data_IF_184033313424
#
_entry.id   IF_184033313424
#
_cell.length_a   1.000
_cell.length_b   1.000
_cell.length_c   1.000
_cell.angle_alpha   90.00
_cell.angle_beta   90.00
_cell.angle_gamma   90.00
#
_symmetry.space_group_name_H-M   'P 1'
#
loop_
_entity.id
_entity.type
_entity.pdbx_description
1 polymer ?
#
# COMPACT_ATOMS: atom_id res chain seq x y z
N UNK A 1 -27.02 -13.87 -3.19
CA UNK A 1 -26.63 -15.45 -2.91
C UNK A 1 -26.33 -15.34 -0.95
N UNK A 2 -25.75 -15.95 -0.59
CA UNK A 2 -25.20 -15.79 0.98
C UNK A 2 -23.59 -15.07 0.22
N UNK A 3 -22.90 -13.80 1.51
CA UNK A 3 -22.11 -13.25 1.41
C UNK A 3 -21.22 -13.89 1.50
N UNK A 4 -21.04 -15.40 2.31
CA UNK A 4 -19.79 -16.17 2.31
C UNK A 4 -19.61 -17.11 1.00
N UNK A 5 -20.43 -17.15 0.49
CA UNK A 5 -20.58 -18.44 -0.50
C UNK A 5 -20.03 -17.10 -1.87
N UNK A 6 -20.50 -16.06 -2.45
CA UNK A 6 -19.77 -14.87 -2.95
C UNK A 6 -18.15 -14.61 -2.61
N UNK A 7 -17.80 -14.83 -1.09
CA UNK A 7 -16.48 -14.36 -1.02
C UNK A 7 -15.87 -15.63 -1.22
N UNK A 8 -16.40 -16.87 -1.25
CA UNK A 8 -15.47 -18.28 -1.32
C UNK A 8 -15.44 -18.18 -3.24
N UNK A 9 -16.18 -17.94 -3.44
CA UNK A 9 -16.67 -18.15 -5.32
C UNK A 9 -15.63 -16.65 -5.99
N UNK A 10 -14.52 -15.88 -5.44
CA UNK A 10 -13.48 -14.85 -5.65
C UNK A 10 -12.54 -16.14 -5.85
N UNK A 11 -12.38 -17.16 -5.20
CA UNK A 11 -10.72 -18.04 -5.27
C UNK A 11 -10.76 -18.68 -6.52
N UNK A 12 -11.40 -19.39 -7.19
CA UNK A 12 -11.75 -19.90 -8.28
C UNK A 12 -11.67 -18.44 -9.69
N UNK A 13 -12.57 -17.68 -9.76
CA UNK A 13 -12.49 -16.73 -10.59
C UNK A 13 -11.17 -16.48 -10.32
N UNK A 14 -10.20 -15.73 -9.46
CA UNK A 14 -8.79 -15.35 -9.42
C UNK A 14 -7.95 -16.96 -10.49
N UNK A 15 -8.00 -17.84 -10.09
CA UNK A 15 -7.36 -18.92 -10.45
C UNK A 15 -8.10 -19.01 -12.07
N UNK A 16 -9.27 -18.84 -12.48
CA UNK A 16 -9.58 -19.16 -13.97
C UNK A 16 -8.81 -18.22 -14.82
N UNK A 17 -7.60 -17.17 -14.58
CA UNK A 17 -7.12 -16.21 -15.52
C UNK A 17 -7.89 -15.43 -16.53
N UNK A 18 -9.25 -15.40 -16.15
CA UNK A 18 -9.86 -14.57 -17.06
C UNK A 18 -10.26 -13.51 -16.45
N UNK A 19 -10.27 -12.35 -17.12
CA UNK A 19 -10.46 -10.89 -16.70
C UNK A 19 -11.95 -10.67 -16.55
N UNK A 20 -12.59 -11.20 -17.00
CA UNK A 20 -14.15 -11.24 -17.50
C UNK A 20 -14.57 -11.68 -15.97
N UNK A 21 -14.36 -12.82 -15.72
CA UNK A 21 -15.19 -13.60 -14.40
C UNK A 21 -14.20 -13.44 -12.78
N UNK A 22 -13.00 -12.50 -12.76
CA UNK A 22 -13.01 -11.97 -11.53
C UNK A 22 -13.37 -10.65 -11.84
N UNK A 23 -13.71 -9.79 -12.62
CA UNK A 23 -14.55 -9.03 -12.39
C UNK A 23 -15.89 -8.72 -12.13
N UNK A 24 -16.67 -10.23 -12.51
CA UNK A 24 -17.77 -10.78 -11.59
C UNK A 24 -17.97 -10.85 -10.49
N UNK A 25 -16.82 -11.87 -10.05
CA UNK A 25 -16.56 -11.91 -8.72
C UNK A 25 -16.37 -10.99 -7.98
N UNK A 26 -15.54 -9.93 -8.46
CA UNK A 26 -15.12 -8.53 -7.66
C UNK A 26 -15.99 -7.57 -7.22
N UNK A 27 -16.91 -7.49 -8.36
CA UNK A 27 -18.00 -6.86 -8.16
C UNK A 27 -19.18 -6.89 -6.94
N UNK A 28 -19.31 -8.43 -6.41
CA UNK A 28 -20.08 -9.18 -6.13
C UNK A 28 -20.18 -8.54 -4.24
N UNK A 29 -21.40 -8.00 -3.46
CA UNK A 29 -20.80 -8.01 -2.12
C UNK A 29 -19.87 -8.92 -0.95
N UNK A 30 -19.79 -10.19 -1.62
CA UNK A 30 -18.81 -11.11 -1.10
C UNK A 30 -17.20 -11.03 -0.82
N UNK A 31 -17.28 -9.80 -1.85
CA UNK A 31 -15.54 -9.10 -2.02
C UNK A 31 -15.17 -8.76 -0.74
N UNK A 32 -15.84 -7.92 -0.43
CA UNK A 32 -15.76 -6.95 0.99
C UNK A 32 -14.82 -7.88 1.85
N UNK A 33 -16.45 -9.06 2.35
CA UNK A 33 -15.11 -9.77 3.26
C UNK A 33 -14.11 -10.66 2.82
N UNK A 34 -14.09 -11.27 1.69
CA UNK A 34 -12.97 -11.86 1.11
C UNK A 34 -11.45 -10.95 1.58
N UNK A 35 -11.73 -9.89 1.16
CA UNK A 35 -11.03 -8.73 0.89
C UNK A 35 -10.38 -8.38 2.44
N UNK A 36 -11.09 -8.74 3.47
CA UNK A 36 -11.15 -8.66 4.77
C UNK A 36 -9.75 -9.64 5.41
N UNK A 37 -10.50 -10.79 5.18
CA UNK A 37 -9.72 -11.95 5.66
C UNK A 37 -8.08 -11.74 4.93
N UNK A 38 -8.57 -11.34 3.52
CA UNK A 38 -6.83 -11.19 2.81
C UNK A 38 -6.12 -10.35 3.42
N UNK A 39 -6.60 -8.83 4.06
CA UNK A 39 -5.95 -8.22 4.35
C UNK A 39 -5.21 -8.18 5.92
N UNK A 40 -6.25 -9.01 6.41
CA UNK A 40 -5.74 -9.60 7.67
C UNK A 40 -4.22 -10.65 7.46
N UNK A 41 -4.91 -11.64 6.97
CA UNK A 41 -3.94 -12.71 6.84
C UNK A 41 -2.68 -12.19 5.65
N UNK A 42 -2.48 -11.59 5.07
CA UNK A 42 -1.55 -11.18 4.04
C UNK A 42 -0.78 -10.17 4.69
N UNK A 43 -1.44 -9.34 6.12
CA UNK A 43 -0.47 -8.39 7.01
C UNK A 43 0.06 -9.36 7.91
N UNK A 44 -0.54 -10.15 8.49
CA UNK A 44 0.26 -11.12 9.45
C UNK A 44 1.51 -12.07 8.74
N UNK A 45 1.19 -12.49 7.46
CA UNK A 45 2.06 -12.90 6.39
C UNK A 45 3.37 -11.64 6.13
N UNK A 46 2.82 -11.00 5.71
CA UNK A 46 4.08 -9.64 5.71
C UNK A 46 4.72 -9.28 6.50
N UNK A 47 4.07 -8.92 8.25
CA UNK A 47 4.62 -9.10 9.38
C UNK A 47 5.57 -10.25 9.25
N UNK A 48 5.04 -11.32 9.53
CA UNK A 48 6.00 -12.65 9.81
C UNK A 48 7.46 -12.45 8.49
N UNK A 49 6.81 -11.67 7.18
CA UNK A 49 7.98 -12.01 6.61
C UNK A 49 9.10 -11.33 6.77
N UNK A 50 8.76 -9.79 7.17
CA UNK A 50 9.59 -8.73 7.97
C UNK A 50 10.22 -9.47 9.27
N UNK A 51 10.29 -9.81 9.97
CA UNK A 51 10.19 -10.57 11.38
C UNK A 51 11.53 -11.62 10.65
N UNK A 52 11.37 -12.62 9.71
CA UNK A 52 12.47 -13.06 9.68
C UNK A 52 13.41 -12.77 8.35
N UNK A 53 13.04 -11.85 7.58
CA UNK A 53 14.05 -11.42 6.23
C UNK A 53 14.12 -9.87 6.70
N UNK A 54 15.20 -9.46 8.13
CA UNK A 54 15.30 -7.91 8.51
C UNK A 54 15.87 -7.12 6.80
N UNK A 55 16.13 -7.59 5.97
CA UNK A 55 17.01 -6.75 4.70
C UNK A 55 16.07 -6.75 4.19
N UNK A 56 14.80 -7.13 4.11
CA UNK A 56 13.41 -6.00 3.52
C UNK A 56 12.84 -5.39 4.15
N UNK A 57 12.59 -5.97 5.47
CA UNK A 57 12.21 -5.01 6.35
C UNK A 57 12.94 -3.47 6.50
N UNK A 58 13.97 -3.83 6.53
CA UNK A 58 14.85 -1.99 6.13
C UNK A 58 14.76 -1.45 4.76
N UNK A 59 14.58 -2.42 3.80
CA UNK A 59 15.61 -1.95 2.53
C UNK A 59 13.97 -1.63 1.08
N UNK A 60 13.13 -2.95 1.25
CA UNK A 60 12.17 -2.45 -0.14
C UNK A 60 11.39 -1.58 0.20
N UNK A 61 10.40 -0.88 1.21
CA UNK A 61 9.71 0.14 0.76
C UNK A 61 10.61 1.48 0.33
N UNK A 62 11.41 1.43 0.83
CA UNK A 62 12.84 2.92 0.56
C UNK A 62 13.14 2.54 -0.61
N UNK A 63 13.74 1.39 -1.03
CA UNK A 63 14.46 0.89 -2.44
C UNK A 63 12.92 1.23 -3.59
N UNK A 64 12.27 0.56 -3.48
CA UNK A 64 11.40 0.86 -4.53
C UNK A 64 10.75 2.54 -4.86
N UNK A 65 10.52 2.96 -3.32
CA UNK A 65 10.15 4.41 -3.56
C UNK A 65 11.66 5.44 -3.98
N UNK A 66 12.66 5.47 -3.78
CA UNK A 66 13.67 5.69 -4.27
C UNK A 66 14.19 5.91 -5.65
N UNK A 67 13.91 4.22 -6.20
CA UNK A 67 14.07 3.92 -7.56
C UNK A 67 13.18 4.59 -8.41
N UNK A 68 11.43 4.78 -7.97
CA UNK A 68 10.51 5.25 -8.97
C UNK A 68 11.14 6.99 -8.65
N UNK A 69 10.99 7.11 -7.99
CA UNK A 69 11.52 8.34 -7.80
C UNK A 69 12.40 8.80 -8.90
N UNK A 70 13.94 7.98 -8.78
CA UNK A 70 14.83 8.45 -9.72
C UNK A 70 14.69 7.89 -11.17
N UNK A 71 13.53 7.19 -11.64
CA UNK A 71 12.89 7.06 -12.65
C UNK A 71 11.99 8.20 -13.10
N UNK A 72 11.11 8.67 -12.09
CA UNK A 72 9.96 10.14 -12.63
C UNK A 72 11.17 10.84 -13.16
N UNK A 73 12.43 11.46 -12.22
CA UNK A 73 12.99 12.40 -13.03
C UNK A 73 13.70 12.04 -14.10
N UNK A 74 14.53 10.97 -14.44
CA UNK A 74 15.02 10.31 -15.28
C UNK A 74 14.39 10.59 -16.38
N UNK A 75 13.24 10.24 -16.31
CA UNK A 75 11.95 10.43 -17.64
C UNK A 75 11.70 12.08 -17.62
N UNK A 76 11.46 12.98 -16.81
CA UNK A 76 11.40 14.62 -16.61
C UNK A 76 12.17 15.41 -17.31
N UNK A 77 13.66 14.75 -16.70
CA UNK A 77 15.22 15.45 -17.45
C UNK A 77 15.32 14.82 -18.79
N UNK A 78 14.64 13.47 -19.64
CA UNK A 78 15.14 13.24 -20.70
C UNK A 78 13.63 14.01 -21.61
N UNK A 79 12.90 14.27 -21.17
CA UNK A 79 11.67 14.55 -21.96
C UNK A 79 11.98 16.33 -22.01
N UNK A 80 12.75 17.47 -20.99
CA UNK A 80 13.23 18.49 -21.25
C UNK A 80 14.67 18.50 -22.15
N UNK A 81 15.39 17.49 -22.24
CA UNK A 81 16.28 17.50 -24.02
C UNK A 81 15.36 16.97 -24.87
N UNK A 82 14.88 16.21 -25.01
CA UNK A 82 14.02 15.94 -26.53
C UNK A 82 12.89 17.27 -26.83
N UNK A 83 12.59 18.10 -26.28
CA UNK A 83 12.06 19.19 -25.95
C UNK A 83 12.47 20.29 -26.84
N UNK A 84 13.58 20.23 -25.86
CA UNK A 84 14.48 21.64 -26.38
C UNK A 84 15.50 21.59 -27.77
N UNK A 85 16.20 20.14 -27.52
CA UNK A 85 17.16 19.92 -28.20
C UNK A 85 16.86 19.35 -29.45
N UNK A 86 15.60 18.47 -29.85
CA UNK A 86 15.70 17.83 -31.01
C UNK A 86 14.10 17.79 -31.47
N UNK A 87 13.42 19.39 -30.65
CA UNK A 87 11.69 19.46 -31.06
C UNK A 87 10.99 18.62 -31.29
N UNK A 88 11.19 17.64 -30.62
CA UNK A 88 10.41 16.33 -30.65
C UNK A 88 9.67 15.93 -28.81
N UNK A 89 8.77 15.27 -28.97
CA UNK A 89 8.78 14.84 -27.37
C UNK A 89 7.45 14.07 -27.45
N UNK A 90 8.24 12.80 -27.00
CA UNK A 90 7.51 11.47 -26.64
C UNK A 90 6.56 11.49 -25.89
N UNK A 91 5.01 11.69 -26.21
CA UNK A 91 3.81 11.22 -25.19
C UNK A 91 3.77 10.58 -24.21
N UNK A 92 4.78 9.65 -23.82
CA UNK A 92 4.87 8.98 -22.52
C UNK A 92 5.62 9.63 -21.74
N UNK A 93 6.07 10.75 -21.97
CA UNK A 93 6.84 11.51 -20.34
C UNK A 93 6.30 12.24 -19.79
N UNK A 94 4.81 12.87 -19.73
CA UNK A 94 3.69 12.95 -19.42
C UNK A 94 2.85 12.24 -18.90
N UNK A 95 2.32 11.09 -18.82
CA UNK A 95 1.08 10.09 -18.80
C UNK A 95 2.27 9.09 -18.00
N UNK A 96 3.26 8.90 -18.49
CA UNK A 96 3.71 7.53 -17.64
C UNK A 96 4.15 8.13 -16.20
N UNK A 97 4.93 9.33 -15.50
CA UNK A 97 5.32 9.90 -14.35
C UNK A 97 4.29 9.85 -13.41
N UNK A 98 3.19 10.05 -13.55
CA UNK A 98 2.19 9.88 -12.60
C UNK A 98 2.21 8.32 -11.83
N UNK A 99 1.56 7.75 -12.89
CA UNK A 99 1.34 5.88 -12.36
C UNK A 99 2.49 5.83 -11.97
N UNK A 100 3.65 5.94 -11.84
CA UNK A 100 5.09 5.89 -11.07
C UNK A 100 5.11 6.67 -10.41
N UNK A 101 4.73 7.79 -10.15
CA UNK A 101 4.53 8.48 -8.57
C UNK A 101 3.78 7.94 -7.92
N UNK A 102 2.55 7.82 -8.46
CA UNK A 102 1.39 6.43 -7.25
C UNK A 102 2.04 4.82 -7.05
N UNK A 103 2.83 4.44 -7.68
CA UNK A 103 3.82 3.64 -6.74
C UNK A 103 4.33 4.00 -5.98
N UNK A 104 5.32 5.01 -6.15
CA UNK A 104 5.85 5.62 -5.17
C UNK A 104 5.60 6.08 -3.54
N UNK A 105 4.53 6.68 -4.21
CA UNK A 105 3.94 7.24 -3.16
C UNK A 105 3.09 6.62 -1.95
N UNK A 106 2.66 5.16 -2.73
CA UNK A 106 1.83 3.77 -1.84
C UNK A 106 2.99 3.46 -0.94
N UNK A 107 4.34 2.66 -1.80
CA UNK A 107 5.31 1.95 -1.05
C UNK A 107 6.00 3.15 0.12
N UNK A 108 6.17 4.71 -0.22
CA UNK A 108 6.15 5.28 0.69
C UNK A 108 5.49 5.57 2.02
N UNK A 109 4.68 6.08 1.59
CA UNK A 109 3.47 5.95 3.00
C UNK A 109 3.53 4.46 3.74
N UNK A 110 3.83 3.17 3.47
CA UNK A 110 3.70 2.33 3.80
C UNK A 110 5.46 1.99 5.06
N UNK A 111 6.54 2.86 4.25
CA UNK A 111 7.26 3.13 4.93
C UNK A 111 7.31 4.33 6.33
N UNK A 112 6.52 5.35 5.74
CA UNK A 112 6.35 6.13 7.16
C UNK A 112 5.27 5.63 8.18
N UNK A 113 4.49 4.45 7.95
CA UNK A 113 3.72 3.79 8.95
C UNK A 113 4.61 3.19 9.59
N UNK A 114 5.94 2.55 9.08
CA UNK A 114 6.67 1.95 10.06
C UNK A 114 7.10 2.88 10.88
N UNK A 115 7.30 3.96 10.09
CA UNK A 115 8.65 5.25 11.21
C UNK A 115 7.89 6.05 12.06
N UNK A 116 5.98 5.56 11.95
CA UNK A 116 5.34 6.52 12.68
C UNK A 116 5.33 7.85 12.58
N UNK A 117 5.59 8.47 11.37
CA UNK A 117 5.69 9.68 10.85
C UNK A 117 4.69 10.65 10.28
N UNK A 118 3.43 9.36 10.81
CA UNK A 118 2.22 10.74 10.25
C UNK A 118 1.87 11.56 11.48
N UNK A 119 1.10 12.40 10.79
CA UNK A 119 1.03 13.46 11.72
C UNK A 119 -0.01 13.01 12.83
N UNK A 120 0.54 13.39 14.21
CA UNK A 120 -0.18 12.88 15.08
C UNK A 120 -0.17 14.33 16.13
N UNK A 121 -1.28 14.33 17.39
CA UNK A 121 -0.64 15.00 18.86
C UNK A 121 0.15 14.50 19.60
N UNK A 122 1.33 14.31 19.25
CA UNK A 122 2.04 13.34 20.32
C UNK A 122 1.94 14.38 21.72
N UNK A 123 2.48 15.60 22.09
CA UNK A 123 2.19 15.96 23.35
C UNK A 123 0.99 15.88 23.79
N UNK A 124 0.01 15.77 23.41
CA UNK A 124 -1.16 15.80 24.14
C UNK A 124 -1.49 14.18 24.33
N UNK A 125 -1.05 12.96 23.79
CA UNK A 125 -0.99 11.16 23.61
C UNK A 125 0.39 11.15 25.17
N UNK A 126 1.34 11.97 25.03
CA UNK A 126 2.06 11.62 25.83
C UNK A 126 1.66 11.83 27.48
N UNK A 127 0.93 13.03 27.62
CA UNK A 127 0.36 13.00 28.58
C UNK A 127 -0.80 12.43 29.50
N UNK A 128 -1.24 11.15 28.16
CA UNK A 128 -2.35 10.37 28.93
C UNK A 128 -1.58 9.46 29.64
N UNK A 129 -2.82 8.92 30.97
CA UNK A 129 -2.48 7.41 30.90
C UNK A 129 -1.84 6.35 30.53
N UNK A 130 -0.82 5.26 30.94
CA UNK A 130 -1.09 3.93 30.02
C UNK A 130 -1.98 3.87 29.29
N UNK A 131 -2.87 3.13 29.55
CA UNK A 131 -3.91 2.54 29.07
C UNK A 131 -4.88 3.54 28.15
N UNK A 132 -4.77 5.33 28.56
CA UNK A 132 -5.07 6.23 27.32
C UNK A 132 -4.38 6.13 26.25
N UNK A 133 -3.10 5.89 26.56
CA UNK A 133 -1.96 5.82 24.92
C UNK A 133 -2.33 4.87 24.59
N UNK A 134 -2.75 3.68 25.20
CA UNK A 134 -2.57 1.99 24.45
C UNK A 134 -4.12 1.97 23.68
N UNK A 135 -5.50 2.94 24.50
CA UNK A 135 -6.50 2.84 23.60
C UNK A 135 -6.27 3.88 22.15
N UNK A 136 -5.88 4.81 22.56
CA UNK A 136 -5.13 5.63 21.32
C UNK A 136 -4.38 5.15 20.20
N UNK A 137 -3.42 4.52 20.40
CA UNK A 137 -3.03 3.94 19.30
C UNK A 137 -3.32 2.88 18.86
N UNK A 138 -4.08 2.06 19.49
CA UNK A 138 -5.23 0.80 19.08
C UNK A 138 -6.22 1.25 17.68
N UNK A 139 -6.54 2.77 18.06
CA UNK A 139 -8.01 3.26 17.72
C UNK A 139 -6.95 3.42 16.08
N UNK A 140 -5.82 4.38 16.05
CA UNK A 140 -5.15 4.41 14.66
C UNK A 140 -4.47 3.27 14.10
N UNK A 141 -4.25 2.15 15.01
CA UNK A 141 -4.08 0.76 14.33
C UNK A 141 -5.06 0.36 13.78
N UNK A 142 -6.30 0.70 14.06
CA UNK A 142 -8.15 -0.14 13.37
C UNK A 142 -8.38 1.01 12.22
N UNK A 143 -8.09 2.33 12.27
CA UNK A 143 -8.11 3.33 11.40
C UNK A 143 -7.05 2.45 10.11
N UNK A 144 -6.16 2.83 10.44
CA UNK A 144 -4.90 1.97 9.20
C UNK A 144 -5.16 1.09 8.87
N UNK A 145 -5.88 0.14 9.23
CA UNK A 145 -6.08 -1.13 9.10
C UNK A 145 -7.69 -1.27 8.37
N UNK A 146 -8.51 -0.96 9.00
CA UNK A 146 -9.64 0.02 8.29
C UNK A 146 -9.39 0.36 6.46
N UNK A 147 -8.39 1.21 6.37
CA UNK A 147 -8.42 2.08 5.17
C UNK A 147 -7.39 1.16 4.36
N UNK A 148 -6.08 -0.06 4.61
CA UNK A 148 -5.80 -0.49 3.92
C UNK A 148 -7.17 -1.77 3.29
N UNK A 149 -8.01 -2.28 3.94
CA UNK A 149 -8.76 -3.06 4.09
C UNK A 149 -9.65 -2.37 2.64
N UNK A 150 -9.86 -0.88 3.19
CA UNK A 150 -10.42 -0.31 1.55
C UNK A 150 -9.79 -0.05 0.61
N UNK A 151 -8.91 0.19 0.80
CA UNK A 151 -7.90 0.14 -0.65
C UNK A 151 -7.61 -0.70 -1.32
N UNK A 152 -7.26 -1.84 -0.58
CA UNK A 152 -7.02 -3.71 -1.25
C UNK A 152 -8.57 -4.17 -2.07
N UNK A 153 -9.28 -3.21 -1.36
CA UNK A 153 -11.12 -4.07 -2.23
C UNK A 153 -10.99 -3.42 -3.39
N UNK A 154 -11.04 -1.82 -3.20
CA UNK A 154 -11.41 -0.89 -4.58
C UNK A 154 -10.33 -1.06 -5.15
N UNK A 155 -9.42 -1.09 -5.17
CA UNK A 155 -7.78 -1.21 -6.00
C UNK A 155 -8.02 -2.37 -6.80
N UNK A 156 -8.53 -3.72 -6.26
CA UNK A 156 -8.67 -4.80 -6.53
C UNK A 156 -10.09 -5.10 -7.97
N UNK A 157 -10.36 -4.46 -7.66
CA UNK A 157 -11.72 -3.92 -8.10
C UNK A 157 -11.74 -3.09 -9.09
N UNK A 158 -11.32 -1.84 -9.46
CA UNK A 158 -10.44 -0.96 -9.92
C UNK A 158 -9.11 -2.08 -11.57
N UNK A 159 -8.18 -2.59 -10.66
CA UNK A 159 -7.18 -3.23 -11.71
C UNK A 159 -7.97 -4.71 -12.13
N UNK A 160 -9.11 -5.17 -12.12
CA UNK A 160 -9.70 -6.09 -12.59
C UNK A 160 -10.37 -5.45 -14.11
N UNK A 161 -11.05 -4.54 -13.19
CA UNK A 161 -11.48 -3.65 -14.39
C UNK A 161 -10.79 -2.91 -15.34
N UNK A 162 -9.90 -2.33 -15.26
CA UNK A 162 -8.74 -1.98 -16.33
C UNK A 162 -8.11 -2.95 -17.36
N UNK A 163 -8.10 -4.18 -16.90
CA UNK A 163 -7.95 -5.61 -17.22
C UNK A 163 -8.76 -5.70 -17.85
N UNK A 164 -9.98 -5.86 -17.98
CA UNK A 164 -11.29 -6.67 -19.02
C UNK A 164 -11.79 -5.42 -20.21
N UNK A 165 -11.36 -4.10 -19.69
CA UNK A 165 -11.22 -3.28 -20.62
C UNK A 165 -9.94 -2.72 -21.31
N UNK A 166 -8.92 -3.57 -21.39
CA UNK A 166 -8.29 -3.04 -21.72
C UNK A 166 -7.04 -1.78 -22.24
N UNK A 167 -7.48 -1.24 -20.86
CA UNK A 167 -7.35 -0.14 -21.24
C UNK A 167 -5.38 0.14 -21.12
N UNK A 168 -5.06 0.71 -21.83
CA UNK A 168 -3.31 1.57 -22.30
C UNK A 168 -3.35 2.46 -21.70
N UNK A 169 -2.04 2.68 -21.74
CA UNK A 169 -1.49 4.11 -21.10
C UNK A 169 -1.72 4.98 -22.48
N UNK A 170 -2.49 5.92 -21.84
CA UNK A 170 -2.29 7.31 -22.71
C UNK A 170 -0.97 7.64 -23.49
N UNK A 171 -0.45 7.60 -25.06
CA UNK A 171 0.91 8.02 -25.61
C UNK A 171 1.94 6.88 -25.19
N UNK A 172 1.67 5.91 -24.76
CA UNK A 172 2.21 4.33 -24.93
C UNK A 172 2.28 3.42 -25.32
N UNK A 173 2.64 2.67 -26.22
CA UNK A 173 2.47 1.21 -27.48
C UNK A 173 2.49 0.27 -26.40
N UNK A 174 1.78 -0.60 -26.24
CA UNK A 174 1.52 -1.83 -25.14
C UNK A 174 1.11 -1.68 -24.03
N UNK A 175 1.58 -0.69 -23.27
CA UNK A 175 1.91 -0.74 -21.75
C UNK A 175 0.06 -0.80 -21.15
N UNK A 176 -0.18 -1.23 -20.38
CA UNK A 176 -1.36 -1.49 -19.81
C UNK A 176 -1.86 -0.61 -18.45
N UNK A 177 -2.72 -0.14 -18.17
CA UNK A 177 -2.85 0.91 -17.24
C UNK A 177 -2.90 -0.16 -15.46
N UNK A 178 -3.32 -1.45 -15.68
CA UNK A 178 -3.70 -2.46 -14.82
C UNK A 178 -1.99 -2.86 -14.01
N UNK A 179 -1.19 -2.39 -14.99
CA UNK A 179 0.16 -3.04 -14.36
C UNK A 179 0.84 -1.63 -13.40
N UNK A 180 0.24 -0.98 -13.70
CA UNK A 180 0.03 0.07 -11.83
C UNK A 180 -0.68 -0.36 -11.07
N UNK A 181 -1.76 -0.17 -11.56
CA UNK A 181 -3.24 -0.50 -10.56
C UNK A 181 -2.70 -1.40 -9.75
N UNK A 182 -2.39 -2.68 -9.82
CA UNK A 182 -2.09 -3.81 -9.00
C UNK A 182 -1.12 -3.47 -7.99
N UNK A 183 0.01 -2.79 -8.39
CA UNK A 183 0.90 -2.16 -7.45
C UNK A 183 0.04 -1.63 -5.95
N UNK A 184 -1.09 -1.23 -6.18
CA UNK A 184 -1.99 -0.01 -4.50
C UNK A 184 -2.17 -1.24 -4.22
N UNK A 185 -2.72 -2.75 -4.47
CA UNK A 185 -2.77 -3.50 -3.15
C UNK A 185 -2.09 -4.26 -2.88
N UNK A 186 -0.63 -4.79 -3.71
CA UNK A 186 0.71 -5.29 -2.85
C UNK A 186 1.10 -4.04 -1.88
N UNK A 187 1.05 -2.70 -2.31
CA UNK A 187 1.49 -1.60 -1.21
C UNK A 187 0.93 -1.83 0.01
N UNK A 188 -0.31 -1.66 -0.27
CA UNK A 188 -1.50 -1.54 1.00
C UNK A 188 -1.36 -2.83 2.06
N UNK A 189 -0.94 -4.35 0.93
CA UNK A 189 -0.82 -5.41 1.82
C UNK A 189 0.41 -5.47 2.92
N UNK A 190 1.30 -4.61 2.12
CA UNK A 190 2.81 -4.40 2.86
C UNK A 190 2.35 -3.62 4.23
N UNK A 191 1.80 -2.40 3.53
CA UNK A 191 1.34 -1.38 4.95
C UNK A 191 0.92 -1.83 5.68
N UNK A 192 -0.32 -3.20 5.70
CA UNK A 192 -0.92 -3.55 6.73
C UNK A 192 -0.13 -4.36 7.54
N UNK A 193 0.74 -5.16 7.03
CA UNK A 193 1.80 -5.90 8.18
C UNK A 193 2.75 -5.27 9.07
N UNK A 194 2.85 -3.61 8.56
CA UNK A 194 3.35 -2.37 9.18
C UNK A 194 2.46 -1.92 10.52
N UNK A 195 1.73 -1.75 10.20
CA UNK A 195 0.07 -1.53 10.82
C UNK A 195 0.42 -2.93 12.35
N UNK A 196 0.36 -3.89 11.80
CA UNK A 196 0.08 -5.04 12.78
C UNK A 196 1.60 -5.11 13.32
N UNK A 197 2.73 -4.64 13.03
CA UNK A 197 3.59 -5.32 13.63
C UNK A 197 3.64 -3.95 14.51
N UNK A 198 3.61 -3.02 14.11
CA UNK A 198 3.67 -1.18 15.04
C UNK A 198 2.88 -1.57 16.20
N UNK A 199 1.56 -2.38 16.28
CA UNK A 199 0.46 -2.64 17.40
C UNK A 199 0.83 -3.72 17.83
N UNK A 200 1.25 -4.91 17.44
CA UNK A 200 2.13 -5.51 18.40
C UNK A 200 3.56 -5.35 19.49
N UNK A 201 4.17 -3.96 18.79
CA UNK A 201 5.12 -3.84 19.44
C UNK A 201 4.68 -2.75 20.83
N UNK A 202 3.52 -2.03 20.46
CA UNK A 202 3.09 -1.21 21.88
C UNK A 202 2.35 -2.14 22.57
N UNK A 203 1.85 -3.01 22.03
CA UNK A 203 0.99 -4.06 23.26
C UNK A 203 1.90 -4.36 23.91
N UNK A 204 3.18 -5.40 23.54
CA UNK A 204 4.55 -5.59 23.94
C UNK A 204 4.70 -4.29 25.48
N UNK A 205 5.08 -3.33 24.96
CA UNK A 205 5.68 -2.44 25.40
C UNK A 205 4.48 -1.93 27.05
N UNK A 206 3.63 -1.93 26.23
CA UNK A 206 2.17 -1.54 27.44
C UNK A 206 2.39 -2.75 28.48
N UNK A 207 2.68 -4.36 28.37
CA UNK A 207 2.69 -5.27 29.14
C UNK A 207 4.08 -5.49 29.39
N UNK A 208 5.09 -4.59 29.07
CA UNK A 208 6.15 -4.55 29.99
C UNK A 208 6.29 -3.67 31.20
N UNK A 209 5.67 -2.40 30.92
CA UNK A 209 5.43 -1.58 31.80
C UNK A 209 6.27 -0.08 31.24
N UNK A 210 7.02 -0.45 29.41
CA UNK A 210 7.99 -0.03 29.18
C UNK A 210 7.14 1.37 28.49
N UNK A 211 7.91 2.34 28.01
CA UNK A 211 7.33 3.60 27.43
C UNK A 211 7.05 3.16 25.84
N UNK A 212 5.72 3.71 26.01
CA UNK A 212 4.61 3.24 24.95
C UNK A 212 5.04 3.91 23.51
N UNK A 213 5.11 5.41 23.78
CA UNK A 213 5.37 6.65 22.70
C UNK A 213 6.60 7.05 22.82
N UNK A 214 7.96 6.61 21.68
CA UNK A 214 8.74 7.04 21.54
C UNK A 214 8.60 7.91 20.59
N UNK A 215 9.09 9.31 20.76
CA UNK A 215 9.07 10.50 19.92
C UNK A 215 10.21 10.21 18.77
N UNK A 216 9.34 9.59 17.36
CA UNK A 216 10.22 9.80 16.13
C UNK A 216 10.99 11.57 16.16
N UNK A 217 12.03 11.57 16.27
CA UNK A 217 12.86 12.62 15.70
C UNK A 217 12.81 12.32 14.21
N UNK A 218 12.59 13.61 13.29
CA UNK A 218 12.94 13.10 12.07
C UNK A 218 14.46 13.17 11.79
N UNK A 219 14.98 12.23 11.63
CA UNK A 219 16.41 12.00 11.33
C UNK A 219 17.26 11.65 12.39
N UNK A 220 16.40 11.17 13.60
CA UNK A 220 16.96 10.24 14.88
C UNK A 220 17.54 8.69 14.88
N UNK A 221 18.30 8.25 15.00
CA UNK A 221 18.71 7.21 14.53
C UNK A 221 17.77 5.55 15.37
N UNK A 222 17.08 5.00 14.48
CA UNK A 222 16.78 3.58 15.29
C UNK A 222 17.40 2.69 14.39
#
# INVERSE_FOLDING_TARGET
MSILAEAVAVVPAIFSGSSWDMRQAFDADGMWLFCFVFTFVGGVLAHLIYHYIPFLERHLERTIAVVMYLIIAGIICWGVIDRFVFSSQWSGSTTVPPFLFMVMAWFACSYNVKLRTHLSFSEFRSKMPPAGQMATLTLDAMLWFGFCWIAITTSLRFTALSADNFQLVDGVDDVMKWWFYITVPIAFTLMSGRVIGNWLEDWRNYKSGDQIIKQAVIGGDV
#
